data_IF_308852990574
#
_entry.id   IF_308852990574
#
_cell.length_a   1.000
_cell.length_b   1.000
_cell.length_c   1.000
_cell.angle_alpha   90.00
_cell.angle_beta   90.00
_cell.angle_gamma   90.00
#
_symmetry.space_group_name_H-M   'P 1'
#
loop_
_entity.id
_entity.type
_entity.pdbx_description
1 polymer ?
#
# COMPACT_ATOMS: atom_id res chain seq x y z
N UNK A 1 24.21 1.72 30.57
CA UNK A 1 22.92 1.39 30.63
C UNK A 1 22.21 2.11 30.29
N UNK A 2 21.68 2.35 29.55
CA UNK A 2 21.04 3.90 28.48
C UNK A 2 19.79 3.11 28.14
N UNK A 3 18.52 3.37 28.78
CA UNK A 3 16.77 3.26 28.42
C UNK A 3 17.04 3.78 27.21
N UNK A 4 16.62 3.20 26.11
CA UNK A 4 16.37 3.25 24.40
C UNK A 4 15.54 2.06 24.09
N UNK A 5 14.15 2.67 24.30
CA UNK A 5 13.25 2.24 22.97
C UNK A 5 12.23 1.27 23.78
N UNK A 6 11.66 1.12 25.45
CA UNK A 6 10.85 1.29 25.16
C UNK A 6 9.42 2.36 25.10
N UNK A 7 9.36 3.00 23.85
CA UNK A 7 8.11 3.52 23.93
C UNK A 7 6.42 2.49 23.52
N UNK A 8 6.27 2.47 24.55
CA UNK A 8 4.62 2.10 24.15
C UNK A 8 4.03 3.50 24.15
N UNK A 9 3.92 3.66 22.86
CA UNK A 9 2.74 4.77 21.99
C UNK A 9 1.27 4.27 22.13
N UNK A 10 0.82 4.72 23.50
CA UNK A 10 -0.55 4.56 23.37
C UNK A 10 -1.31 6.03 22.71
N UNK A 11 -2.09 5.87 22.02
CA UNK A 11 -3.09 6.75 20.75
C UNK A 11 -2.52 8.16 20.53
N UNK A 12 -2.33 7.50 19.14
CA UNK A 12 -2.35 8.89 18.20
C UNK A 12 -2.59 8.36 16.74
N UNK A 13 -3.52 8.85 16.03
CA UNK A 13 -3.97 8.21 14.76
C UNK A 13 -2.53 7.81 13.93
N UNK A 14 -2.12 6.59 14.06
CA UNK A 14 -0.93 6.66 13.04
C UNK A 14 -1.91 5.85 11.70
N UNK A 15 -1.84 6.78 10.84
CA UNK A 15 -1.85 6.65 9.10
C UNK A 15 -1.24 5.10 8.56
N UNK A 16 -1.51 4.06 8.73
CA UNK A 16 -1.19 2.55 8.75
C UNK A 16 -0.82 2.50 7.01
N UNK A 17 0.82 3.20 7.32
CA UNK A 17 1.18 2.68 5.48
C UNK A 17 0.59 1.65 5.38
N UNK A 18 0.40 0.87 3.55
CA UNK A 18 -0.08 -0.23 3.53
C UNK A 18 1.29 -1.47 4.02
N UNK A 19 2.19 -1.08 4.53
CA UNK A 19 3.64 -2.36 4.55
C UNK A 19 2.96 -2.49 6.31
N UNK A 20 2.70 -1.53 7.29
CA UNK A 20 2.83 -1.92 8.67
C UNK A 20 1.34 -2.60 8.51
N UNK A 21 0.71 -2.29 8.17
CA UNK A 21 -1.02 -3.10 8.20
C UNK A 21 -0.87 -4.58 7.35
N UNK A 22 -0.11 -4.93 6.72
CA UNK A 22 0.04 -6.34 6.45
C UNK A 22 1.04 -7.48 6.35
N UNK A 23 2.88 -6.30 5.92
CA UNK A 23 3.58 -7.05 5.77
C UNK A 23 4.78 -7.23 6.31
N UNK A 24 4.72 -5.76 6.87
CA UNK A 24 6.09 -5.74 7.89
C UNK A 24 6.30 -6.55 8.69
N UNK A 25 5.02 -6.80 9.53
CA UNK A 25 5.12 -7.38 10.81
C UNK A 25 6.01 -8.94 10.97
N UNK A 26 4.93 -9.59 9.83
CA UNK A 26 5.24 -11.27 9.33
C UNK A 26 7.11 -10.80 8.53
N UNK A 27 7.39 -10.05 7.90
CA UNK A 27 8.66 -9.51 7.35
C UNK A 27 9.52 -9.74 8.50
N UNK A 28 9.58 -8.66 9.06
CA UNK A 28 10.31 -8.73 10.39
C UNK A 28 10.25 -9.76 11.38
N UNK A 29 9.08 -10.40 11.87
CA UNK A 29 9.15 -11.96 12.50
C UNK A 29 10.47 -12.42 11.83
N UNK A 30 9.96 -13.00 10.53
CA UNK A 30 10.98 -14.04 9.88
C UNK A 30 12.51 -13.65 9.69
N UNK A 31 12.86 -12.12 9.74
CA UNK A 31 14.11 -11.52 9.75
C UNK A 31 14.49 -11.99 11.38
N UNK A 32 13.82 -11.27 12.62
CA UNK A 32 14.48 -12.09 13.75
C UNK A 32 14.51 -13.98 14.13
N UNK A 33 13.69 -14.54 13.41
CA UNK A 33 13.37 -16.03 13.56
C UNK A 33 14.67 -16.33 13.19
N UNK A 34 15.37 -15.82 11.61
CA UNK A 34 16.48 -16.19 11.12
C UNK A 34 18.20 -15.64 11.98
N UNK A 35 18.11 -14.45 12.47
CA UNK A 35 18.83 -14.32 13.61
C UNK A 35 19.05 -15.21 14.53
N UNK A 36 18.03 -15.25 15.59
CA UNK A 36 18.09 -16.61 16.91
C UNK A 36 18.25 -17.69 16.43
N UNK A 37 18.15 -18.06 14.91
CA UNK A 37 18.33 -19.59 14.46
C UNK A 37 20.35 -19.05 14.27
N UNK A 38 20.60 -18.35 14.10
CA UNK A 38 22.40 -18.18 13.53
C UNK A 38 23.24 -17.52 14.89
N UNK A 39 22.11 -16.61 15.97
CA UNK A 39 22.55 -16.94 17.04
C UNK A 39 22.70 -18.31 17.82
N UNK A 40 21.99 -18.97 17.37
CA UNK A 40 22.09 -20.99 18.45
C UNK A 40 23.11 -21.64 17.47
N UNK A 41 22.97 -21.44 16.01
CA UNK A 41 23.55 -22.36 15.50
C UNK A 41 24.69 -22.05 14.44
N UNK A 42 24.93 -20.77 14.41
CA UNK A 42 26.01 -20.12 13.70
C UNK A 42 27.52 -19.90 14.01
N UNK A 43 28.55 -20.04 13.32
CA UNK A 43 29.88 -20.57 13.80
C UNK A 43 30.44 -18.42 13.87
N UNK A 44 30.54 -18.16 15.00
CA UNK A 44 30.71 -16.45 15.71
C UNK A 44 32.03 -16.77 15.86
N UNK A 45 32.26 -15.40 15.18
CA UNK A 45 33.55 -14.54 16.01
C UNK A 45 33.71 -14.02 16.71
N UNK A 46 34.10 -14.14 17.92
CA UNK A 46 34.84 -13.31 19.20
C UNK A 46 35.13 -12.35 19.03
N UNK A 47 34.61 -11.15 19.21
CA UNK A 47 35.62 -10.09 19.41
C UNK A 47 36.48 -10.13 20.97
N UNK A 48 37.84 -8.99 20.84
CA UNK A 48 38.80 -9.47 21.53
C UNK A 48 37.80 -9.27 23.10
N UNK A 49 37.19 -8.51 23.06
CA UNK A 49 35.82 -8.40 24.63
C UNK A 49 35.70 -9.34 25.18
N UNK A 50 35.33 -10.79 24.15
CA UNK A 50 34.77 -12.29 24.28
C UNK A 50 33.39 -11.99 24.49
N UNK A 51 32.88 -10.64 23.51
CA UNK A 51 31.46 -10.59 22.89
C UNK A 51 31.28 -11.33 21.67
N UNK A 52 30.32 -11.78 20.84
CA UNK A 52 29.85 -12.70 19.82
C UNK A 52 30.15 -11.22 19.03
N UNK A 53 30.58 -11.42 17.28
CA UNK A 53 31.05 -10.42 16.68
C UNK A 53 29.12 -10.21 16.18
N UNK A 54 28.52 -9.63 15.31
CA UNK A 54 27.57 -9.48 14.49
C UNK A 54 27.63 -9.91 13.32
N UNK A 55 26.69 -10.65 12.55
CA UNK A 55 26.60 -11.30 11.57
C UNK A 55 26.84 -10.42 10.79
N UNK A 56 27.95 -11.06 9.21
CA UNK A 56 28.73 -10.94 8.34
C UNK A 56 27.40 -10.33 7.38
N UNK A 57 27.38 -9.01 6.34
CA UNK A 57 26.89 -8.06 5.72
C UNK A 57 25.81 -9.53 4.54
N UNK A 58 26.87 -9.93 4.07
CA UNK A 58 26.16 -10.97 3.30
C UNK A 58 25.40 -11.84 3.91
N UNK A 59 25.48 -12.59 5.15
CA UNK A 59 24.35 -13.11 6.27
C UNK A 59 23.30 -12.67 6.03
N UNK A 60 23.24 -11.36 6.68
CA UNK A 60 22.05 -10.21 6.77
C UNK A 60 21.68 -10.16 5.10
N UNK A 61 22.01 -10.03 4.18
CA UNK A 61 21.13 -9.52 3.07
C UNK A 61 20.41 -10.89 2.52
N UNK A 62 21.06 -11.88 2.55
CA UNK A 62 20.60 -13.15 2.39
C UNK A 62 19.04 -13.50 3.26
N UNK A 63 19.45 -12.94 4.98
CA UNK A 63 17.76 -12.74 5.26
C UNK A 63 16.81 -12.02 4.93
N UNK A 64 17.31 -10.97 4.41
CA UNK A 64 16.27 -10.19 3.84
C UNK A 64 15.54 -10.40 2.58
N UNK A 65 16.44 -11.40 1.79
CA UNK A 65 16.12 -12.24 0.64
C UNK A 65 14.99 -13.21 0.99
N UNK A 66 15.55 -13.93 1.54
CA UNK A 66 14.89 -14.79 2.42
C UNK A 66 13.44 -14.62 3.23
N UNK A 67 13.27 -13.62 3.99
CA UNK A 67 11.94 -13.00 4.64
C UNK A 67 11.14 -12.31 3.45
N UNK A 68 11.58 -12.16 2.18
CA UNK A 68 10.97 -11.63 0.86
C UNK A 68 10.29 -12.53 0.82
N UNK A 69 10.91 -13.97 0.33
CA UNK A 69 10.40 -14.90 -0.51
C UNK A 69 9.65 -15.78 0.43
N UNK A 70 9.77 -15.70 1.94
CA UNK A 70 8.99 -16.50 2.65
C UNK A 70 6.95 -16.08 2.77
N UNK A 71 7.41 -13.97 2.15
CA UNK A 71 5.58 -13.94 2.12
C UNK A 71 4.88 -13.93 0.62
N UNK A 72 3.46 -14.16 1.17
CA UNK A 72 2.80 -14.45 -0.05
C UNK A 72 2.75 -13.00 -1.06
N UNK A 73 3.18 -12.82 -2.52
CA UNK A 73 2.44 -12.17 -2.97
C UNK A 73 1.09 -11.22 -2.99
N UNK A 74 0.29 -12.19 -2.74
CA UNK A 74 -0.93 -11.40 -2.21
C UNK A 74 -1.16 -10.73 -1.17
N UNK A 75 -0.33 -11.09 -0.20
CA UNK A 75 -0.08 -10.56 1.20
C UNK A 75 0.02 -8.76 0.91
N UNK A 76 0.81 -8.86 0.08
CA UNK A 76 1.63 -7.60 -0.18
C UNK A 76 0.48 -6.74 -0.74
N UNK A 77 -0.04 -7.18 -2.32
CA UNK A 77 -0.93 -6.84 -2.90
C UNK A 77 -2.29 -6.52 -2.40
N UNK A 78 -2.73 -7.14 -1.04
CA UNK A 78 -3.76 -7.04 -0.74
C UNK A 78 -3.68 -5.57 1.01
N UNK A 79 -2.18 -5.63 0.95
CA UNK A 79 -1.47 -4.12 1.68
C UNK A 79 -2.31 -3.05 0.96
N UNK A 80 -1.89 -3.02 -0.28
CA UNK A 80 -2.09 -1.24 -0.86
C UNK A 80 -3.35 -1.43 -1.68
N UNK A 81 -4.57 -2.26 -1.62
CA UNK A 81 -5.84 -2.24 -2.09
C UNK A 81 -6.49 -2.00 -0.90
N UNK A 82 -6.29 -2.27 0.32
CA UNK A 82 -6.18 -2.00 1.65
C UNK A 82 -6.30 -0.70 2.14
N UNK A 83 -5.65 0.16 1.18
CA UNK A 83 -4.87 1.29 1.85
C UNK A 83 -5.54 2.85 0.89
N UNK A 84 -6.31 1.81 -0.44
CA UNK A 84 -6.90 2.30 -1.59
C UNK A 84 -5.68 3.01 -2.93
N UNK A 85 -4.88 1.89 -2.53
CA UNK A 85 -3.69 2.09 -3.71
C UNK A 85 -3.94 1.00 -4.90
N UNK A 86 -4.71 1.36 -5.80
CA UNK A 86 -5.50 0.50 -6.39
C UNK A 86 -5.05 0.88 -8.00
N UNK A 87 -5.12 0.21 -9.02
CA UNK A 87 -5.47 0.68 -10.35
C UNK A 87 -6.63 0.16 -11.04
N UNK A 88 -7.35 -0.30 -10.17
CA UNK A 88 -9.34 -0.26 -10.42
C UNK A 88 -9.83 1.19 -10.57
N UNK A 89 -9.85 1.34 -11.84
CA UNK A 89 -10.48 2.71 -12.08
C UNK A 89 -12.17 2.82 -11.62
N UNK A 90 -12.79 1.18 -12.47
CA UNK A 90 -13.93 0.94 -11.94
C UNK A 90 -14.50 0.70 -10.61
N UNK A 91 -13.63 0.46 -10.03
CA UNK A 91 -14.10 0.55 -8.57
C UNK A 91 -13.94 -0.85 -7.93
N UNK A 92 -14.33 -1.75 -8.81
CA UNK A 92 -13.68 -3.43 -8.57
C UNK A 92 -13.56 -3.45 -7.56
N UNK A 93 -12.35 -2.98 -6.51
CA UNK A 93 -11.61 -3.39 -5.79
C UNK A 93 -11.77 -2.50 -4.47
N UNK A 94 -12.86 -1.67 -4.39
CA UNK A 94 -13.11 -0.46 -3.14
C UNK A 94 -13.36 -1.29 -2.09
N UNK A 95 -14.04 -2.49 -2.45
CA UNK A 95 -14.29 -3.58 -1.22
C UNK A 95 -13.29 -3.84 -0.33
N UNK A 96 -12.15 -3.68 -0.77
CA UNK A 96 -10.69 -3.79 0.01
C UNK A 96 -10.18 -3.35 0.58
N UNK A 97 -10.89 -1.36 0.25
CA UNK A 97 -10.30 -0.68 1.82
C UNK A 97 -10.69 -0.41 3.00
N UNK A 98 -9.44 -0.63 3.88
CA UNK A 98 -9.99 -0.95 4.97
C UNK A 98 -11.27 0.43 5.94
N UNK A 99 -10.72 1.26 5.40
CA UNK A 99 -11.36 2.72 5.88
C UNK A 99 -13.01 2.76 6.10
N UNK A 100 -13.45 1.98 4.50
CA UNK A 100 -14.92 1.67 4.49
C UNK A 100 -15.44 0.55 4.20
N UNK A 101 -14.56 -0.09 5.74
CA UNK A 101 -15.81 -1.40 6.13
C UNK A 101 -16.64 -1.21 6.93
N UNK A 102 -17.12 -2.06 7.21
CA UNK A 102 -18.71 -1.54 8.26
C UNK A 102 -18.14 -1.58 9.86
N UNK A 103 -17.13 -1.78 9.87
CA UNK A 103 -16.84 -1.38 11.22
C UNK A 103 -15.30 -0.19 11.32
N UNK A 104 -15.30 -0.24 9.99
CA UNK A 104 -14.37 1.08 9.88
C UNK A 104 -14.28 2.67 9.89
N UNK A 105 -13.87 3.55 9.60
CA UNK A 105 -13.96 4.44 10.41
C UNK A 105 -15.15 5.60 9.54
N UNK A 106 -14.69 5.02 8.13
CA UNK A 106 -15.41 5.96 7.12
C UNK A 106 -16.67 4.69 6.65
N UNK A 107 -17.34 4.29 7.02
CA UNK A 107 -18.41 2.43 6.44
C UNK A 107 -18.96 3.60 5.24
N UNK A 108 -19.32 4.93 5.21
CA UNK A 108 -20.39 5.13 3.97
C UNK A 108 -19.20 6.07 2.91
N UNK A 109 -18.14 6.02 2.92
CA UNK A 109 -16.83 6.11 2.45
C UNK A 109 -17.16 5.54 0.57
N UNK A 110 -17.47 4.06 0.56
CA UNK A 110 -17.96 3.51 -0.69
C UNK A 110 -18.92 4.15 -1.55
N UNK A 111 -20.11 4.72 -1.03
CA UNK A 111 -20.88 5.28 -1.45
C UNK A 111 -20.48 6.62 -2.38
N UNK A 112 -19.42 7.73 -1.24
CA UNK A 112 -18.90 8.53 -1.48
C UNK A 112 -18.01 9.04 -2.75
N UNK A 113 -17.68 7.61 -2.80
CA UNK A 113 -16.49 7.60 -3.85
C UNK A 113 -16.93 7.32 -5.08
N UNK A 114 -18.21 6.25 -5.14
CA UNK A 114 -18.78 5.70 -6.20
C UNK A 114 -19.66 7.04 -6.88
N UNK A 115 -20.30 8.26 -6.27
CA UNK A 115 -21.07 9.58 -6.30
C UNK A 115 -19.96 10.09 -6.94
N UNK A 116 -18.69 10.36 -6.54
CA UNK A 116 -17.67 11.14 -6.82
C UNK A 116 -17.11 10.78 -8.61
N UNK A 117 -17.16 8.95 -8.68
CA UNK A 117 -16.45 8.79 -9.99
C UNK A 117 -17.80 8.78 -10.86
N UNK A 118 -18.92 8.62 -10.61
CA UNK A 118 -20.16 9.07 -11.57
C UNK A 118 -20.20 10.60 -11.94
N UNK A 119 -20.08 11.51 -10.98
CA UNK A 119 -19.71 13.02 -11.50
C UNK A 119 -18.87 13.09 -12.37
N UNK A 120 -18.21 12.70 -12.34
CA UNK A 120 -16.75 12.65 -13.00
C UNK A 120 -16.77 12.35 -14.46
N UNK A 121 -18.04 10.92 -14.70
CA UNK A 121 -17.97 10.66 -15.77
C UNK A 121 -19.29 11.35 -16.47
N UNK A 122 -19.93 11.91 -15.92
CA UNK A 122 -21.24 12.72 -16.33
C UNK A 122 -20.85 14.10 -16.46
N UNK A 123 -19.71 14.78 -16.29
CA UNK A 123 -18.73 15.61 -16.44
C UNK A 123 -18.34 15.59 -17.93
N UNK A 124 -17.20 14.61 -18.27
CA UNK A 124 -16.60 14.24 -19.32
C UNK A 124 -17.56 13.52 -20.28
N UNK A 125 -19.03 13.26 -20.12
CA UNK A 125 -19.56 12.87 -21.38
C UNK A 125 -20.07 14.90 -21.77
N UNK A 126 -20.65 15.80 -20.53
CA UNK A 126 -21.16 16.69 -20.99
C UNK A 126 -19.79 17.23 -21.75
N UNK A 127 -18.76 17.43 -21.18
CA UNK A 127 -17.86 18.14 -22.45
C UNK A 127 -17.60 17.84 -23.46
N UNK A 128 -17.65 16.24 -23.81
CA UNK A 128 -18.05 15.95 -25.04
C UNK A 128 -19.09 16.17 -26.25
N UNK A 129 -20.39 16.01 -25.40
CA UNK A 129 -21.40 16.92 -26.04
C UNK A 129 -21.45 17.65 -26.58
N UNK A 130 -20.61 18.92 -25.56
CA UNK A 130 -20.68 20.66 -26.23
C UNK A 130 -19.68 20.20 -27.29
N UNK A 131 -18.47 19.88 -27.18
CA UNK A 131 -17.38 19.87 -28.22
C UNK A 131 -18.26 19.07 -30.02
N UNK A 132 -18.90 18.36 -29.95
CA UNK A 132 -19.49 17.48 -31.13
C UNK A 132 -20.65 18.54 -31.29
N UNK A 133 -21.11 18.97 -30.64
CA UNK A 133 -22.17 20.44 -31.17
C UNK A 133 -21.97 21.31 -31.55
N UNK A 134 -20.43 22.04 -31.19
CA UNK A 134 -19.74 22.79 -31.59
C UNK A 134 -19.22 22.46 -33.41
N UNK A 135 -18.69 21.24 -33.14
CA UNK A 135 -18.31 21.17 -34.35
C UNK A 135 -19.67 21.24 -35.96
N UNK A 136 -20.31 20.01 -34.96
CA UNK A 136 -22.04 20.36 -35.85
C UNK A 136 -22.35 21.41 -36.17
N UNK A 137 -22.21 22.31 -35.49
CA UNK A 137 -22.95 24.04 -35.69
C UNK A 137 -21.79 24.54 -36.49
N UNK A 138 -20.49 24.18 -36.51
CA UNK A 138 -19.35 24.88 -37.64
C UNK A 138 -19.75 24.16 -39.23
N UNK A 139 -20.14 23.04 -39.32
CA UNK A 139 -20.13 22.48 -40.78
C UNK A 139 -21.63 23.07 -41.11
N UNK A 140 -22.71 23.42 -40.41
CA UNK A 140 -23.91 23.52 -41.51
C UNK A 140 -24.18 25.43 -41.38
N UNK A 141 -22.68 26.66 -40.98
CA UNK A 141 -22.71 27.46 -41.06
C UNK A 141 -22.11 27.71 -42.52
N UNK A 142 -21.58 27.03 -42.98
CA UNK A 142 -20.88 27.20 -44.28
C UNK A 142 -22.37 26.67 -45.71
N UNK A 143 -23.31 26.08 -45.31
CA UNK A 143 -24.38 25.78 -46.16
C UNK A 143 -25.53 26.16 -46.29
N UNK A 144 -25.31 27.73 -46.23
CA UNK A 144 -26.41 28.95 -45.80
C UNK A 144 -25.78 29.95 -47.23
N UNK A 145 -24.49 29.90 -47.90
CA UNK A 145 -24.03 30.61 -49.13
C UNK A 145 -24.47 30.52 -50.19
N UNK A 146 -25.88 30.43 -50.66
CA UNK A 146 -25.72 30.24 -51.53
C UNK A 146 -27.42 31.37 -51.87
#
# INVERSE_FOLDING_TARGET
MSDLEREESDGSNSESNAADVCWNAPFKAKIRQLYNDWMMHGEKEVTKGGNPKSAPMAEYLQWIVDAWDSLPKELISKSFKSCGITNATDGSEDDEIHCFKADGPVPSGRILLQQARDAKELAQLLEKVDLEQEEENFYDSDASIV
#
